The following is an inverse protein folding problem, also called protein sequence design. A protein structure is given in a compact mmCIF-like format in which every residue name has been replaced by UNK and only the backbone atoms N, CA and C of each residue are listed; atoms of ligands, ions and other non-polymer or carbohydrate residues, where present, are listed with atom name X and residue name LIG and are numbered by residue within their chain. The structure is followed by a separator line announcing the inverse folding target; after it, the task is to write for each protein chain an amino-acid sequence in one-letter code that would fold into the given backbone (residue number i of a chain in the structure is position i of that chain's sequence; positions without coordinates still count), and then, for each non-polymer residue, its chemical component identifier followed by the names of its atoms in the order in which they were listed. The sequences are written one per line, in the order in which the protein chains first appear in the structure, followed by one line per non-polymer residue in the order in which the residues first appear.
data_IF_382371088393
#
_entry.id   IF_382371088393
#
_cell.length_a   1.000
_cell.length_b   1.000
_cell.length_c   1.000
_cell.angle_alpha   90.00
_cell.angle_beta   90.00
_cell.angle_gamma   90.00
#
_symmetry.space_group_name_H-M   'P 1'
#
loop_
_entity.id
_entity.type
_entity.pdbx_description
1 polymer ?
#
# COMPACT_ATOMS: atom_id res chain seq x y z
N UNK A 1 1.71 -16.77 6.26
CA UNK A 1 0.64 -15.96 5.70
C UNK A 1 0.42 -16.17 4.22
N UNK A 2 -0.16 -16.60 3.37
CA UNK A 2 -0.86 -16.83 2.24
C UNK A 2 -1.72 -15.53 1.72
N UNK A 3 -1.38 -15.13 0.71
CA UNK A 3 -2.21 -14.22 -0.22
C UNK A 3 -2.73 -14.74 -1.70
N UNK A 4 -4.16 -13.78 -1.50
CA UNK A 4 -4.59 -14.49 -3.02
C UNK A 4 -4.81 -13.61 -3.91
N UNK A 5 -3.60 -13.39 -4.45
CA UNK A 5 -3.46 -12.52 -5.61
C UNK A 5 -4.98 -12.82 -6.90
N UNK A 6 -5.51 -11.32 -7.36
CA UNK A 6 -6.67 -11.71 -8.01
C UNK A 6 -6.32 -12.38 -9.38
N UNK A 7 -4.99 -12.21 -10.22
CA UNK A 7 -4.85 -13.31 -11.01
C UNK A 7 -4.17 -14.64 -11.16
N UNK A 8 -2.73 -14.87 -9.88
CA UNK A 8 -2.53 -16.20 -9.88
C UNK A 8 -2.94 -17.13 -8.80
N UNK A 9 -3.84 -17.01 -7.95
CA UNK A 9 -4.42 -17.58 -6.88
C UNK A 9 -3.85 -17.34 -5.89
N UNK A 10 -3.93 -18.20 -4.78
CA UNK A 10 -3.34 -18.33 -3.41
C UNK A 10 -2.16 -18.56 -3.98
N UNK A 11 -0.66 -17.21 -3.08
CA UNK A 11 0.03 -17.67 -3.10
C UNK A 11 0.82 -17.38 -1.88
N UNK A 12 2.15 -17.60 -1.53
CA UNK A 12 2.86 -17.44 -0.47
C UNK A 12 3.54 -16.31 0.03
N UNK A 13 3.74 -16.03 0.98
CA UNK A 13 3.86 -14.40 1.33
C UNK A 13 5.62 -13.99 0.63
N UNK A 14 6.31 -14.47 0.75
CA UNK A 14 7.62 -14.42 -0.28
C UNK A 14 7.64 -13.82 -1.67
N UNK A 15 6.07 -14.58 -2.13
CA UNK A 15 6.45 -13.51 -3.43
C UNK A 15 5.79 -12.19 -3.54
N UNK A 16 5.65 -11.53 -2.45
CA UNK A 16 4.77 -9.98 -2.30
C UNK A 16 5.60 -9.24 -1.09
N UNK A 17 5.49 -8.09 -2.36
CA UNK A 17 6.24 -6.66 -0.91
C UNK A 17 5.07 -6.08 -0.85
N UNK A 18 5.05 -5.93 0.65
CA UNK A 18 4.32 -4.82 1.21
C UNK A 18 4.44 -3.54 1.14
N UNK A 19 3.50 -2.72 0.42
CA UNK A 19 3.44 -1.32 0.18
C UNK A 19 2.56 -0.41 0.89
N UNK A 20 2.28 -0.45 2.53
CA UNK A 20 1.97 -0.16 3.51
C UNK A 20 0.69 0.50 3.26
N UNK A 21 0.04 1.74 4.26
CA UNK A 21 -1.43 2.14 4.18
C UNK A 21 -1.89 2.31 2.26
N UNK A 22 -3.12 1.40 2.18
CA UNK A 22 -3.53 1.93 1.11
C UNK A 22 -4.88 3.02 0.85
N UNK A 23 -4.48 3.79 2.00
CA UNK A 23 -5.92 5.20 1.71
C UNK A 23 -4.75 6.59 1.34
N UNK A 24 -3.30 6.80 1.32
CA UNK A 24 -2.83 8.10 0.70
C UNK A 24 -3.12 8.01 -0.90
N UNK A 25 -3.94 9.12 -0.86
CA UNK A 25 -3.88 9.42 -2.64
C UNK A 25 -2.65 10.50 -3.23
N UNK A 26 -2.50 10.08 -3.95
CA UNK A 26 -1.25 11.39 -4.13
C UNK A 26 -1.71 12.66 -5.07
N UNK A 27 -1.14 13.69 -4.58
CA UNK A 27 -1.70 15.10 -4.77
C UNK A 27 -1.75 15.34 -6.16
N UNK A 28 -2.56 15.82 -6.40
CA UNK A 28 -2.76 16.83 -8.17
C UNK A 28 -1.61 17.87 -8.24
N UNK A 29 -1.19 18.00 -10.12
CA UNK A 29 0.06 18.53 -9.92
C UNK A 29 -0.30 20.34 -9.23
N UNK A 30 0.64 20.90 -9.04
CA UNK A 30 -0.15 22.33 -7.92
C UNK A 30 -0.14 22.41 -6.86
N UNK A 31 -0.81 21.16 -6.08
CA UNK A 31 -0.80 20.69 -5.12
C UNK A 31 -0.03 21.37 -3.98
N UNK A 32 0.24 22.09 -2.59
CA UNK A 32 0.77 22.79 -1.62
C UNK A 32 1.68 21.77 -1.23
N UNK A 33 2.91 22.66 -0.62
CA UNK A 33 3.98 21.70 0.63
C UNK A 33 3.73 21.07 1.18
N UNK A 34 2.67 21.32 2.23
CA UNK A 34 1.91 20.69 2.91
C UNK A 34 1.11 19.49 2.78
N UNK A 35 0.65 19.64 1.42
CA UNK A 35 -0.24 18.13 1.20
C UNK A 35 0.75 17.32 0.51
N UNK A 36 1.75 17.68 0.04
CA UNK A 36 3.04 16.83 -0.75
C UNK A 36 3.91 16.24 0.75
N UNK A 37 4.33 17.15 1.81
CA UNK A 37 4.34 16.07 2.59
C UNK A 37 3.66 15.50 3.67
N UNK A 38 2.20 15.45 3.87
CA UNK A 38 1.72 14.54 3.98
C UNK A 38 1.36 13.15 3.38
N UNK A 39 1.25 13.24 1.81
CA UNK A 39 1.08 12.27 0.86
C UNK A 39 2.46 11.34 1.34
N UNK A 40 3.84 12.06 1.23
CA UNK A 40 5.44 11.41 1.32
C UNK A 40 5.49 11.14 2.13
N UNK A 41 5.03 11.37 3.66
CA UNK A 41 5.78 10.81 5.02
C UNK A 41 4.88 10.40 5.68
N UNK A 42 3.32 10.81 5.69
CA UNK A 42 2.33 10.87 7.16
C UNK A 42 2.10 8.99 6.55
N UNK A 43 1.71 8.37 7.52
CA UNK A 43 1.15 7.09 7.60
C UNK A 43 -0.01 6.36 8.71
N UNK A 44 -0.97 6.13 8.06
CA UNK A 44 -1.99 5.71 9.39
C UNK A 44 -0.91 4.13 10.24
N UNK A 45 -1.03 4.64 11.52
CA UNK A 45 -0.31 3.44 12.01
C UNK A 45 -1.70 2.90 12.81
N UNK A 46 -2.29 2.20 12.13
CA UNK A 46 -3.80 1.53 12.95
C UNK A 46 -3.92 0.12 13.94
N UNK A 47 -3.66 0.21 15.13
CA UNK A 47 -3.50 -1.09 15.88
C UNK A 47 -5.19 -2.26 15.58
N UNK A 48 -5.21 -2.43 14.68
CA UNK A 48 -6.53 -3.05 14.18
C UNK A 48 -6.90 -3.61 12.62
N UNK A 49 -8.13 -3.54 11.91
CA UNK A 49 -7.99 -3.92 10.68
C UNK A 49 -7.46 -2.22 10.03
N UNK A 50 -6.96 -2.55 8.52
CA UNK A 50 -6.33 -1.76 8.06
C UNK A 50 -6.25 -2.44 6.69
N UNK A 51 -6.64 -1.40 5.44
CA UNK A 51 -6.12 -1.39 4.44
C UNK A 51 -5.16 -1.22 3.67
N UNK A 52 -4.42 -2.09 2.58
CA UNK A 52 -2.96 -2.43 2.54
C UNK A 52 -3.02 -2.90 1.33
N UNK A 53 -1.69 -2.36 0.31
CA UNK A 53 -1.38 -2.43 -0.79
C UNK A 53 -0.03 -3.73 -0.82
N UNK A 54 0.06 -4.98 -1.60
CA UNK A 54 0.75 -5.69 -1.47
C UNK A 54 0.97 -5.69 -3.35
N UNK A 55 2.29 -5.57 -3.77
CA UNK A 55 2.92 -6.29 -5.03
C UNK A 55 3.21 -7.31 -4.67
N UNK A 56 2.53 -7.74 -6.14
CA UNK A 56 2.81 -9.46 -6.60
C UNK A 56 4.05 -9.37 -7.50
N UNK A 57 5.59 -9.20 -6.39
CA UNK A 57 6.56 -9.17 -7.68
C UNK A 57 7.48 -10.94 -8.40
N UNK A 58 6.63 -12.07 -7.41
CA UNK A 58 7.12 -13.32 -7.90
C UNK A 58 6.18 -13.75 -9.00
N UNK A 59 4.94 -13.13 -9.80
CA UNK A 59 4.25 -13.50 -10.75
C UNK A 59 2.94 -12.65 -10.73
#
# INVERSE_FOLDING_TARGET
MRIVCPFCGERELGEFTYLGDAKPVRPEAGASEDEVFDYVYLRNNVAGQTSEYWYHGGG
#
